data_IF_139899190071
#
_entry.id   IF_139899190071
#
_cell.length_a   1.000
_cell.length_b   1.000
_cell.length_c   1.000
_cell.angle_alpha   90.00
_cell.angle_beta   90.00
_cell.angle_gamma   90.00
#
_symmetry.space_group_name_H-M   'P 1'
#
loop_
_entity.id
_entity.type
_entity.pdbx_description
1 polymer ?
#
# COMPACT_ATOMS: atom_id res chain seq x y z
N UNK A 1 16.48 -0.78 20.79
CA UNK A 1 15.13 0.91 20.73
C UNK A 1 13.57 0.14 20.53
N UNK A 2 13.00 1.06 21.09
CA UNK A 2 11.66 0.77 20.80
C UNK A 2 11.04 1.74 19.65
N UNK A 3 10.77 1.42 18.58
CA UNK A 3 10.26 2.17 17.41
C UNK A 3 8.74 2.43 17.71
N UNK A 4 8.07 4.13 18.25
CA UNK A 4 6.77 4.67 18.23
C UNK A 4 6.49 4.41 16.97
N UNK A 5 5.19 3.27 17.18
CA UNK A 5 3.83 2.69 16.34
C UNK A 5 3.45 3.90 16.19
N UNK A 6 3.41 4.54 14.80
CA UNK A 6 2.39 5.47 14.42
C UNK A 6 1.48 5.33 13.07
N UNK A 7 0.66 5.71 12.62
CA UNK A 7 -0.09 5.59 11.50
C UNK A 7 -0.39 4.39 11.04
N UNK A 8 0.18 3.33 10.04
CA UNK A 8 -0.60 1.96 9.64
C UNK A 8 -0.28 0.99 11.01
N UNK A 9 1.20 0.71 10.99
CA UNK A 9 1.73 -0.08 12.14
C UNK A 9 0.84 0.02 13.23
N UNK A 10 0.48 0.80 14.48
CA UNK A 10 0.31 1.00 14.93
C UNK A 10 -1.77 0.66 15.13
N UNK A 11 -2.35 1.11 14.02
CA UNK A 11 -4.02 0.54 13.21
C UNK A 11 -3.49 -0.81 13.31
N UNK A 12 -2.79 -1.46 12.88
CA UNK A 12 -3.04 -2.90 12.48
C UNK A 12 -2.78 -3.46 13.95
N UNK A 13 -1.62 -3.31 15.19
CA UNK A 13 -1.71 -3.37 16.04
C UNK A 13 -2.96 -3.16 17.15
N UNK A 14 -3.92 -2.79 16.80
CA UNK A 14 -4.93 -2.34 17.48
C UNK A 14 -6.33 -2.61 16.82
N UNK A 15 -5.88 -3.38 15.43
CA UNK A 15 -6.82 -3.98 15.24
C UNK A 15 -6.92 -5.46 15.29
N UNK A 16 -5.29 -6.22 15.97
CA UNK A 16 -5.20 -7.26 16.67
C UNK A 16 -4.67 -7.97 15.45
N UNK A 17 -4.09 -7.65 14.32
CA UNK A 17 -3.67 -7.95 13.39
C UNK A 17 -1.99 -8.67 13.20
N UNK A 18 -1.30 -7.43 14.33
CA UNK A 18 0.00 -7.75 14.43
C UNK A 18 -0.03 -7.68 15.97
N UNK A 19 1.07 -8.02 16.55
CA UNK A 19 1.28 -7.57 18.13
C UNK A 19 2.21 -7.18 17.80
N UNK A 20 2.64 -5.95 19.28
CA UNK A 20 3.24 -4.66 19.13
C UNK A 20 4.92 -5.11 18.91
N UNK A 21 5.04 -6.24 19.42
CA UNK A 21 6.69 -7.07 19.20
C UNK A 21 6.83 -7.52 18.17
N UNK A 22 5.70 -8.00 17.32
CA UNK A 22 5.69 -8.22 15.78
C UNK A 22 6.10 -7.37 14.98
N UNK A 23 5.07 -6.25 15.22
CA UNK A 23 4.90 -4.50 14.40
C UNK A 23 6.17 -4.30 14.13
N UNK A 24 6.89 -3.76 15.73
CA UNK A 24 8.22 -3.52 15.99
C UNK A 24 9.51 -4.12 15.22
N UNK A 25 9.52 -5.85 15.49
CA UNK A 25 10.66 -6.52 14.28
C UNK A 25 10.56 -6.16 12.86
N UNK A 26 9.11 -6.28 12.37
CA UNK A 26 8.66 -6.04 10.91
C UNK A 26 9.46 -4.54 10.62
N UNK A 27 9.00 -3.45 11.30
CA UNK A 27 9.71 -2.39 11.12
C UNK A 27 11.45 -2.09 11.19
N UNK A 28 12.01 -2.71 12.18
CA UNK A 28 12.92 -3.09 11.88
C UNK A 28 14.02 -3.49 10.80
N UNK A 29 13.15 -4.70 10.47
CA UNK A 29 13.60 -5.30 9.36
C UNK A 29 13.63 -4.97 8.24
N UNK A 30 12.28 -4.68 7.86
CA UNK A 30 12.04 -3.70 6.40
C UNK A 30 13.08 -2.24 6.36
N UNK A 31 13.06 -1.39 7.15
CA UNK A 31 14.57 -0.69 7.34
C UNK A 31 15.95 -1.10 7.19
N UNK A 32 16.13 -2.58 7.72
CA UNK A 32 17.17 -2.94 7.29
C UNK A 32 16.94 -3.59 5.76
N UNK A 33 16.12 -3.70 5.25
CA UNK A 33 16.06 -4.50 4.11
C UNK A 33 15.85 -3.44 3.02
N UNK A 34 15.57 -2.09 3.27
CA UNK A 34 15.96 -1.04 2.46
C UNK A 34 14.27 -1.25 1.92
N UNK A 35 12.95 -1.87 2.36
CA UNK A 35 12.08 -1.59 1.83
C UNK A 35 10.64 -1.20 2.84
N UNK A 36 9.65 -0.36 2.37
CA UNK A 36 8.40 -0.24 2.94
C UNK A 36 7.80 -1.24 4.30
N UNK A 37 7.69 -0.96 5.34
CA UNK A 37 6.54 -1.50 6.31
C UNK A 37 5.75 -2.37 5.66
N UNK A 38 4.63 -2.05 4.92
CA UNK A 38 3.80 -2.69 3.88
C UNK A 38 4.26 -3.57 3.03
N UNK A 39 4.97 -3.10 2.25
CA UNK A 39 5.56 -4.78 1.24
C UNK A 39 6.76 -5.42 2.32
N UNK A 40 7.29 -5.38 3.11
CA UNK A 40 7.33 -5.98 4.27
C UNK A 40 6.97 -7.68 4.44
N UNK A 41 5.56 -6.62 4.94
CA UNK A 41 4.65 -7.57 5.53
C UNK A 41 4.00 -8.18 4.19
N UNK A 42 3.91 -7.82 3.45
CA UNK A 42 3.07 -8.18 2.24
C UNK A 42 4.00 -9.70 1.90
N UNK A 43 5.12 -9.38 1.82
CA UNK A 43 6.50 -10.41 0.68
C UNK A 43 6.68 -11.53 2.32
N UNK A 44 6.42 -11.08 2.91
CA UNK A 44 6.45 -11.95 4.30
C UNK A 44 5.32 -12.97 4.85
N UNK A 45 4.13 -12.38 3.87
CA UNK A 45 2.95 -12.63 4.41
C UNK A 45 2.90 -12.83 5.82
N UNK A 46 3.09 -11.96 6.58
CA UNK A 46 2.58 -11.71 7.81
C UNK A 46 1.28 -11.17 8.59
N UNK A 47 0.66 -10.43 7.30
CA UNK A 47 -0.78 -9.96 7.56
C UNK A 47 -1.16 -10.17 6.03
N UNK A 48 -2.54 -10.33 5.95
CA UNK A 48 -3.40 -10.79 5.12
C UNK A 48 -3.54 -9.53 4.04
N UNK A 49 -3.20 -9.47 2.81
CA UNK A 49 -3.31 -7.97 1.64
C UNK A 49 -4.56 -7.18 2.16
N UNK A 50 -5.89 -7.84 2.74
CA UNK A 50 -7.00 -7.31 2.48
C UNK A 50 -7.01 -6.63 3.45
N UNK A 51 -6.67 -6.91 4.74
CA UNK A 51 -6.60 -6.84 6.17
C UNK A 51 -5.91 -5.29 5.90
N UNK A 52 -4.32 -5.28 5.44
CA UNK A 52 -3.33 -4.29 5.64
C UNK A 52 -4.37 -3.14 4.43
N UNK A 53 -5.31 -3.82 3.36
CA UNK A 53 -5.49 -2.76 2.53
C UNK A 53 -6.51 -1.89 2.81
N UNK A 54 -7.44 -2.70 4.02
CA UNK A 54 -8.70 -2.28 4.76
C UNK A 54 -8.35 -1.47 5.81
N UNK A 55 -7.08 -1.68 6.56
CA UNK A 55 -6.66 -0.81 7.62
C UNK A 55 -6.17 0.62 6.91
N UNK A 56 -5.24 0.83 6.11
CA UNK A 56 -5.12 1.34 5.05
C UNK A 56 -6.07 2.79 4.79
N UNK A 57 -7.04 2.32 3.92
CA UNK A 57 -8.35 2.38 3.83
C UNK A 57 -8.86 3.17 5.19
N UNK A 58 -9.11 2.74 6.22
CA UNK A 58 -9.43 3.01 7.28
C UNK A 58 -9.15 4.35 8.56
N UNK A 59 -7.52 3.84 7.97
CA UNK A 59 -6.65 5.01 8.65
C UNK A 59 -6.37 6.44 7.49
N UNK A 60 -6.42 6.49 6.20
CA UNK A 60 -6.14 7.25 5.43
C UNK A 60 -7.49 7.85 4.90
N UNK A 61 -8.33 7.51 4.80
CA UNK A 61 -9.97 7.94 4.76
C UNK A 61 -9.46 7.89 2.99
N UNK A 62 -8.89 6.57 2.33
CA UNK A 62 -8.65 6.62 0.90
C UNK A 62 -9.33 5.23 0.18
N UNK A 63 -10.44 5.40 -0.63
CA UNK A 63 -11.20 3.75 -1.41
C UNK A 63 -10.47 3.18 -1.34
N UNK A 64 -11.22 1.56 -1.25
CA UNK A 64 -10.59 0.16 -2.24
C UNK A 64 -11.18 0.68 -3.31
N UNK A 65 -10.72 0.19 -4.05
CA UNK A 65 -10.80 -0.32 -5.64
C UNK A 65 -10.44 -1.74 -5.99
N UNK A 66 -11.54 -2.21 -6.66
CA UNK A 66 -10.72 -3.40 -6.69
C UNK A 66 -10.34 -3.57 -8.44
N UNK A 67 -8.95 -3.93 -8.84
CA UNK A 67 -8.53 -3.96 -10.11
C UNK A 67 -9.15 -4.78 -11.13
N UNK A 68 -9.60 -6.05 -10.87
CA UNK A 68 -10.17 -7.16 -10.95
C UNK A 68 -11.47 -6.41 -12.30
N UNK A 69 -12.30 -5.85 -12.10
CA UNK A 69 -13.43 -5.03 -12.31
C UNK A 69 -13.22 -3.61 -13.06
N UNK A 70 -11.66 -3.25 -13.18
CA UNK A 70 -11.64 -2.03 -14.04
C UNK A 70 -11.47 -2.90 -15.53
N UNK A 71 -12.08 -1.91 -16.60
CA UNK A 71 -11.14 -2.31 -18.11
C UNK A 71 -10.75 -0.79 -18.15
N UNK A 72 -9.23 -1.09 -18.55
CA UNK A 72 -8.63 0.14 -18.62
C UNK A 72 -8.75 0.74 -20.12
N UNK A 73 -8.93 2.04 -20.30
CA UNK A 73 -8.49 2.37 -21.45
C UNK A 73 -7.26 2.76 -22.17
N UNK A 74 -6.71 2.27 -23.34
CA UNK A 74 -5.68 1.79 -23.75
C UNK A 74 -4.84 3.42 -24.49
N UNK A 75 -5.88 4.25 -24.28
CA UNK A 75 -5.31 5.74 -24.59
C UNK A 75 -5.43 6.17 -23.40
N UNK A 76 -5.57 6.28 -22.52
CA UNK A 76 -5.10 6.60 -20.59
C UNK A 76 -3.99 5.97 -20.88
N UNK A 77 -4.03 4.64 -20.48
CA UNK A 77 -2.32 3.93 -20.15
C UNK A 77 -1.35 4.57 -20.81
N UNK A 78 -1.08 4.69 -22.23
CA UNK A 78 0.28 5.03 -23.15
C UNK A 78 0.05 6.58 -22.35
N UNK A 79 -0.59 7.48 -21.50
CA UNK A 79 -0.12 9.01 -21.47
C UNK A 79 1.05 8.95 -20.42
N UNK A 80 1.40 7.30 -20.06
CA UNK A 80 2.51 7.29 -18.88
C UNK A 80 3.35 6.48 -19.42
N UNK A 81 4.66 6.33 -19.31
CA UNK A 81 5.69 5.38 -19.53
C UNK A 81 5.67 3.86 -18.44
N UNK A 82 5.12 3.09 -19.19
CA UNK A 82 5.30 1.74 -18.39
C UNK A 82 6.67 1.60 -17.29
N UNK A 83 7.88 1.91 -17.33
CA UNK A 83 8.98 2.01 -16.59
C UNK A 83 7.96 2.90 -15.10
N UNK A 84 7.74 4.16 -15.92
CA UNK A 84 7.24 4.87 -14.92
C UNK A 84 6.49 4.44 -13.68
N UNK A 85 5.37 3.74 -14.46
CA UNK A 85 4.00 3.23 -13.90
C UNK A 85 4.41 1.96 -12.93
N UNK A 86 5.67 1.26 -13.26
CA UNK A 86 6.48 0.26 -12.46
C UNK A 86 6.92 0.87 -11.24
N UNK A 87 7.61 1.94 -11.38
CA UNK A 87 8.65 2.74 -10.46
C UNK A 87 7.84 2.97 -9.21
N UNK A 88 6.29 3.48 -9.63
CA UNK A 88 5.83 4.72 -8.98
C UNK A 88 4.35 3.28 -8.28
N UNK A 89 4.79 1.85 -8.60
CA UNK A 89 3.49 1.53 -8.80
C UNK A 89 2.20 2.20 -8.72
N UNK A 90 1.74 2.64 -9.60
CA UNK A 90 0.72 3.66 -9.79
C UNK A 90 0.39 3.02 -11.24
N UNK A 91 -1.20 3.09 -11.48
CA UNK A 91 -1.74 3.02 -12.77
C UNK A 91 -2.97 4.05 -13.11
N UNK A 92 -2.68 4.46 -14.06
CA UNK A 92 -3.42 5.50 -14.48
C UNK A 92 -5.16 5.21 -15.00
N UNK A 93 -5.93 5.74 -14.05
CA UNK A 93 -7.17 5.04 -14.09
C UNK A 93 -8.25 5.63 -15.42
N UNK A 94 -8.12 7.10 -15.33
CA UNK A 94 -9.12 8.10 -15.64
C UNK A 94 -8.08 9.60 -16.19
N UNK A 95 -8.62 9.93 -17.41
CA UNK A 95 -7.85 11.41 -17.79
C UNK A 95 -9.65 12.30 -17.84
N UNK A 96 -9.37 13.07 -17.12
CA UNK A 96 -10.75 14.62 -17.39
C UNK A 96 -9.75 15.91 -17.28
N UNK A 97 -9.93 16.30 -18.82
CA UNK A 97 -9.23 17.13 -18.91
C UNK A 97 -7.61 17.41 -18.92
N UNK A 98 -7.58 18.26 -17.72
CA UNK A 98 -5.83 18.28 -17.48
C UNK A 98 -5.20 17.34 -16.18
N UNK A 99 -6.19 16.58 -15.52
CA UNK A 99 -6.70 16.16 -14.41
C UNK A 99 -6.35 14.47 -15.02
N UNK A 100 -5.29 13.50 -14.03
CA UNK A 100 -4.61 12.08 -14.51
C UNK A 100 -5.35 11.89 -12.92
N UNK A 101 -6.40 10.43 -12.85
CA UNK A 101 -6.44 10.13 -11.64
C UNK A 101 -5.74 8.62 -11.60
N UNK A 102 -4.89 8.69 -10.69
CA UNK A 102 -4.22 7.28 -10.06
C UNK A 102 -4.79 6.79 -8.91
#
# INVERSE_FOLDING_TARGET
MSVALNGLPKRLVSKGLLSEAAAQRAYFQANSDGVSFVSYLMEHHIVDSQDITSAASAEFGIPLFDIKVFDPDPEVIKLIDERLMLELNALPLLKRGKRLYV
#
